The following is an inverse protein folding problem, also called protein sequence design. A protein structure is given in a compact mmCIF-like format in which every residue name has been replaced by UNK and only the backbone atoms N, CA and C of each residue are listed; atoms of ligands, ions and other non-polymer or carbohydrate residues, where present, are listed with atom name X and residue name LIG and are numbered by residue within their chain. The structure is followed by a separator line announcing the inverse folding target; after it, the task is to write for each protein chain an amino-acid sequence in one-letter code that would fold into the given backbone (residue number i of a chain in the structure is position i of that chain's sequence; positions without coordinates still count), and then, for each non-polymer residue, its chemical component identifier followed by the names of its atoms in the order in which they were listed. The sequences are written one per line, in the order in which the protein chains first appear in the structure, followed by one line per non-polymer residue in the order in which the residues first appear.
data_IF_888518985910
#
_entry.id   IF_888518985910
#
_cell.length_a   1.000
_cell.length_b   1.000
_cell.length_c   1.000
_cell.angle_alpha   90.00
_cell.angle_beta   90.00
_cell.angle_gamma   90.00
#
_symmetry.space_group_name_H-M   'P 1'
#
loop_
_entity.id
_entity.type
_entity.pdbx_description
1 polymer ?
#
# COMPACT_ATOMS: atom_id res chain seq x y z
N UNK A 1 -15.26 -4.77 29.25
CA UNK A 1 -14.59 -4.33 30.23
C UNK A 1 -13.93 -2.99 29.45
N UNK A 2 -13.83 -1.69 29.52
CA UNK A 2 -13.15 -0.44 28.95
C UNK A 2 -11.51 -0.74 29.74
N UNK A 3 -10.79 -0.65 28.44
CA UNK A 3 -9.24 -0.39 29.46
C UNK A 3 -9.67 0.76 29.95
N UNK A 4 -8.39 1.62 30.91
CA UNK A 4 -8.45 2.83 31.09
C UNK A 4 -7.15 2.90 30.41
N UNK A 5 -7.32 4.16 29.22
CA UNK A 5 -5.96 4.50 28.86
C UNK A 5 -4.71 5.58 29.92
N UNK A 6 -3.73 4.98 30.03
CA UNK A 6 -2.65 5.89 30.90
C UNK A 6 -2.20 6.61 30.29
N UNK A 7 -1.77 6.59 29.41
CA UNK A 7 -0.64 8.15 28.35
C UNK A 7 -0.82 7.65 27.02
N UNK A 8 -0.17 8.64 26.48
CA UNK A 8 -0.18 8.23 24.39
C UNK A 8 1.01 8.97 24.39
N UNK A 9 1.92 8.26 23.59
CA UNK A 9 2.83 8.92 22.46
C UNK A 9 2.95 8.60 21.09
N UNK A 10 2.80 9.58 20.98
CA UNK A 10 3.10 9.52 19.01
C UNK A 10 4.07 9.82 18.65
N UNK A 11 5.20 9.19 17.28
CA UNK A 11 5.71 9.18 16.61
C UNK A 11 5.66 9.53 15.74
N UNK A 12 6.60 10.60 14.62
CA UNK A 12 6.71 10.98 13.19
C UNK A 12 7.80 9.81 12.70
N UNK A 13 7.23 10.01 11.40
CA UNK A 13 8.24 9.16 10.82
C UNK A 13 9.75 9.70 10.72
N UNK A 14 10.78 9.00 11.01
CA UNK A 14 12.35 9.56 10.29
C UNK A 14 12.32 10.33 9.00
N UNK A 15 12.85 11.51 9.08
CA UNK A 15 12.40 12.40 7.60
C UNK A 15 14.10 12.96 7.28
N UNK A 16 15.25 12.31 8.15
CA UNK A 16 16.40 12.21 7.74
C UNK A 16 16.62 10.75 7.84
N UNK A 17 17.65 9.99 6.81
CA UNK A 17 18.27 9.12 7.04
C UNK A 17 18.89 9.34 7.84
N UNK A 18 19.04 8.71 9.51
CA UNK A 18 20.12 8.24 9.84
C UNK A 18 20.64 7.33 9.83
N UNK A 19 21.98 7.56 9.32
CA UNK A 19 23.11 6.57 9.09
C UNK A 19 23.57 5.42 10.89
N UNK A 20 22.40 5.06 11.04
CA UNK A 20 22.97 4.58 12.60
C UNK A 20 24.24 3.47 12.29
N UNK A 21 24.94 3.68 12.69
CA UNK A 21 26.20 2.76 12.89
C UNK A 21 26.01 1.09 12.63
N UNK A 22 25.15 1.10 13.29
CA UNK A 22 24.18 -0.13 13.01
C UNK A 22 23.76 -0.33 11.21
N UNK A 23 24.75 -0.02 10.78
CA UNK A 23 24.55 -0.51 9.35
C UNK A 23 23.33 -1.84 8.71
N UNK A 24 22.27 -0.53 8.63
CA UNK A 24 20.87 -1.71 7.95
C UNK A 24 21.57 -2.58 7.17
N UNK A 25 21.61 -3.61 6.55
CA UNK A 25 22.02 -4.71 6.27
C UNK A 25 21.67 -3.85 4.69
N UNK A 26 22.85 -3.15 4.29
CA UNK A 26 23.01 -3.14 3.07
C UNK A 26 24.23 -4.81 3.04
N UNK A 27 23.64 -5.77 1.93
CA UNK A 27 24.71 -7.39 1.83
C UNK A 27 25.50 -7.56 2.77
N UNK A 28 25.00 -8.84 3.28
CA UNK A 28 25.31 -9.59 4.46
C UNK A 28 25.08 -10.96 3.73
N UNK A 29 24.44 -11.38 2.83
CA UNK A 29 25.03 -12.19 1.77
C UNK A 29 25.39 -12.62 0.51
N UNK A 30 26.54 -11.85 0.14
CA UNK A 30 26.73 -11.68 -1.32
C UNK A 30 27.29 -13.06 -1.63
N UNK A 31 27.60 -14.11 -1.11
CA UNK A 31 27.75 -15.42 -1.59
C UNK A 31 26.60 -16.32 -2.28
N UNK A 32 25.51 -16.01 -1.96
CA UNK A 32 23.77 -16.52 -1.70
C UNK A 32 22.91 -15.53 -3.06
N UNK A 33 23.32 -14.21 -2.96
CA UNK A 33 22.70 -13.37 -3.81
C UNK A 33 22.37 -14.17 -4.82
N UNK A 34 21.46 -14.03 -5.74
CA UNK A 34 21.33 -14.40 -7.33
C UNK A 34 21.61 -12.91 -7.98
N UNK A 35 23.11 -12.74 -8.35
CA UNK A 35 24.02 -11.39 -8.78
C UNK A 35 23.14 -10.51 -9.85
N UNK A 36 22.80 -12.11 -10.59
CA UNK A 36 21.77 -11.32 -11.54
C UNK A 36 20.74 -10.55 -11.83
N UNK A 37 19.84 -10.72 -10.72
CA UNK A 37 18.49 -10.74 -9.81
C UNK A 37 19.14 -8.84 -9.23
N UNK A 38 19.70 -8.96 -8.54
CA UNK A 38 20.40 -7.97 -8.06
C UNK A 38 20.90 -6.80 -8.98
N UNK A 39 21.73 -6.44 -10.04
CA UNK A 39 21.70 -6.05 -11.16
C UNK A 39 20.95 -5.92 -11.93
N UNK A 40 19.99 -6.32 -12.07
CA UNK A 40 18.64 -5.93 -12.97
C UNK A 40 17.85 -5.12 -12.56
N UNK A 41 18.18 -5.03 -10.89
CA UNK A 41 17.42 -3.93 -9.92
C UNK A 41 17.63 -3.02 -9.66
N UNK A 42 19.06 -2.81 -9.70
CA UNK A 42 20.00 -1.48 -9.71
C UNK A 42 19.68 -0.98 -11.14
N UNK A 43 19.84 -1.86 -12.68
CA UNK A 43 19.93 -1.13 -13.71
C UNK A 43 18.29 -0.65 -13.71
N UNK A 44 17.48 -1.18 -13.44
CA UNK A 44 15.97 -0.70 -13.71
C UNK A 44 15.88 1.14 -12.98
N UNK A 45 16.23 0.52 -11.08
CA UNK A 45 16.54 1.55 -10.51
C UNK A 45 16.94 2.79 -11.00
N UNK A 46 18.14 2.92 -11.88
CA UNK A 46 18.82 3.86 -11.71
C UNK A 46 18.60 4.65 -13.89
N UNK A 47 17.33 3.52 -14.18
CA UNK A 47 16.67 4.58 -14.88
C UNK A 47 15.20 5.36 -14.96
N UNK A 48 14.75 4.80 -13.60
CA UNK A 48 13.94 5.21 -13.00
C UNK A 48 13.55 7.04 -13.13
N UNK A 49 13.44 7.71 -13.82
CA UNK A 49 13.35 9.36 -13.70
C UNK A 49 12.57 9.65 -12.33
N UNK A 50 13.02 9.74 -10.98
CA UNK A 50 12.31 10.15 -10.00
C UNK A 50 11.43 11.35 -9.54
N UNK A 51 12.19 12.13 -10.55
CA UNK A 51 11.62 13.80 -10.26
C UNK A 51 9.99 13.36 -10.85
N UNK A 52 10.23 12.67 -12.50
CA UNK A 52 8.82 12.67 -12.78
C UNK A 52 7.74 11.64 -11.92
N UNK A 53 8.79 11.13 -11.54
CA UNK A 53 7.57 9.95 -10.63
C UNK A 53 7.25 11.16 -9.32
N UNK A 54 7.57 11.81 -8.37
CA UNK A 54 7.58 12.26 -7.80
C UNK A 54 6.12 13.65 -7.97
N UNK A 55 6.34 14.31 -8.87
CA UNK A 55 5.87 15.21 -9.58
C UNK A 55 4.22 14.58 -9.92
N UNK A 56 4.14 13.39 -10.19
CA UNK A 56 2.74 12.45 -10.70
C UNK A 56 2.38 12.15 -9.44
N UNK A 57 3.01 11.78 -8.06
CA UNK A 57 2.72 11.62 -6.88
C UNK A 57 1.91 13.10 -6.29
N UNK A 58 2.62 14.40 -6.64
CA UNK A 58 2.33 15.15 -6.10
C UNK A 58 0.80 15.67 -6.74
N UNK A 59 1.06 15.95 -7.81
CA UNK A 59 -0.22 15.88 -8.87
C UNK A 59 -1.62 15.09 -8.54
N UNK A 60 -1.14 13.90 -7.97
CA UNK A 60 -2.29 13.42 -7.59
C UNK A 60 -3.01 13.29 -6.09
N UNK A 61 -1.89 13.74 -5.50
CA UNK A 61 -2.38 14.66 -4.03
C UNK A 61 -3.22 15.76 -3.94
N UNK A 62 -2.51 16.99 -4.83
CA UNK A 62 -3.10 18.19 -5.16
C UNK A 62 -4.63 17.80 -5.41
N UNK A 63 -4.67 17.12 -6.30
CA UNK A 63 -6.02 16.57 -7.11
C UNK A 63 -7.13 16.16 -5.78
N UNK A 64 -6.30 15.22 -5.28
CA UNK A 64 -7.32 14.32 -3.52
C UNK A 64 -7.43 15.46 -2.65
N UNK A 65 -7.02 17.22 -2.67
CA UNK A 65 -7.17 18.34 -1.65
C UNK A 65 -6.28 17.90 -0.92
N UNK A 66 -5.18 17.44 -0.63
CA UNK A 66 -3.86 16.98 0.17
C UNK A 66 -2.73 17.77 -0.05
N UNK A 67 -2.24 18.52 0.65
CA UNK A 67 -0.55 19.31 0.46
C UNK A 67 0.16 18.90 -0.33
N UNK A 68 1.42 18.62 -0.81
CA UNK A 68 1.79 17.78 -1.34
C UNK A 68 3.30 17.90 -0.92
N UNK A 69 2.84 19.01 -0.30
CA UNK A 69 5.12 19.53 0.69
C UNK A 69 4.80 18.02 1.72
N UNK A 70 3.70 17.61 2.33
CA UNK A 70 3.80 17.06 3.63
C UNK A 70 3.78 15.42 3.19
N UNK A 71 3.83 14.97 1.86
CA UNK A 71 4.04 14.22 1.20
C UNK A 71 5.32 13.52 1.63
N UNK A 72 5.58 11.70 2.10
CA UNK A 72 6.28 11.41 2.57
C UNK A 72 7.03 10.39 0.82
N UNK A 73 7.37 11.56 0.01
CA UNK A 73 8.28 10.49 -0.71
C UNK A 73 9.63 10.09 -0.52
N UNK A 74 10.07 8.52 -0.51
CA UNK A 74 11.23 8.08 0.15
C UNK A 74 12.72 8.12 -0.78
N UNK A 75 12.23 8.47 -2.58
CA UNK A 75 13.13 8.92 -3.51
C UNK A 75 14.31 7.57 -3.59
N UNK A 76 15.48 7.49 -4.37
CA UNK A 76 16.23 6.87 -4.81
C UNK A 76 17.54 6.57 -3.91
N UNK A 77 17.48 7.38 -2.89
CA UNK A 77 18.15 7.10 -2.19
C UNK A 77 17.94 6.06 -1.03
N UNK A 78 16.89 5.86 -0.48
CA UNK A 78 16.43 4.96 0.63
C UNK A 78 15.43 3.32 0.39
N UNK A 79 16.48 3.18 -1.17
CA UNK A 79 15.70 1.56 -1.56
C UNK A 79 16.71 0.81 -1.39
N UNK A 80 16.29 -0.50 -1.15
CA UNK A 80 17.37 -2.08 -0.57
C UNK A 80 16.76 -2.84 -1.48
N UNK A 81 18.20 -3.55 -1.80
CA UNK A 81 17.82 -4.83 -2.36
C UNK A 81 17.71 -6.06 -1.57
N UNK A 82 16.79 -6.93 -1.32
CA UNK A 82 16.39 -8.16 -0.14
C UNK A 82 16.39 -9.23 -0.99
N UNK A 83 17.00 -9.46 -2.21
CA UNK A 83 17.10 -10.50 -3.23
C UNK A 83 18.20 -11.47 -2.04
N UNK A 84 17.17 -12.55 -1.05
CA UNK A 84 17.69 -13.34 -0.70
C UNK A 84 16.71 -13.81 0.45
N UNK A 85 16.38 -13.08 0.85
CA UNK A 85 15.39 -13.02 2.60
C UNK A 85 14.44 -13.31 2.61
N UNK A 86 13.46 -12.62 1.78
CA UNK A 86 11.96 -13.20 1.93
C UNK A 86 11.04 -13.59 0.53
N UNK A 87 10.20 -14.19 0.30
CA UNK A 87 9.53 -14.38 -1.27
C UNK A 87 8.70 -13.67 -1.77
N UNK A 88 8.63 -12.28 -0.72
CA UNK A 88 7.66 -11.23 -0.76
C UNK A 88 8.35 -10.25 -2.34
N UNK A 89 7.86 -9.91 -2.89
CA UNK A 89 7.92 -8.97 -3.96
C UNK A 89 8.64 -7.88 -3.51
N UNK A 90 8.04 -6.91 -3.00
CA UNK A 90 8.21 -5.54 -2.15
C UNK A 90 8.20 -5.47 -1.07
N UNK A 91 8.54 -4.53 -0.09
CA UNK A 91 7.84 -3.86 0.85
C UNK A 91 8.30 -2.21 1.54
N UNK A 92 7.52 -1.91 1.54
CA UNK A 92 7.54 -0.47 2.72
C UNK A 92 7.93 -0.90 3.94
N UNK A 93 9.19 -0.53 4.32
CA UNK A 93 9.62 -0.42 5.79
C UNK A 93 9.04 0.94 6.30
N UNK A 94 8.45 1.02 7.38
CA UNK A 94 7.87 2.31 7.84
C UNK A 94 8.67 2.33 9.25
N UNK A 95 9.42 1.93 9.91
CA UNK A 95 10.17 1.88 10.70
C UNK A 95 11.55 2.71 10.49
N UNK A 96 12.30 2.33 8.94
CA UNK A 96 13.27 2.95 8.71
C UNK A 96 12.91 3.81 7.46
N UNK A 97 11.98 3.93 6.54
CA UNK A 97 11.13 4.99 6.24
C UNK A 97 12.23 4.25 4.63
N UNK A 98 12.27 3.60 4.36
CA UNK A 98 12.67 2.63 3.03
C UNK A 98 11.99 1.63 2.33
N UNK A 99 12.38 1.59 0.94
CA UNK A 99 11.66 0.66 0.48
C UNK A 99 12.79 -0.48 -0.26
N UNK A 100 12.23 -1.74 0.62
CA UNK A 100 12.91 -2.98 -0.30
C UNK A 100 12.13 -3.51 -1.40
N UNK A 101 12.92 -4.09 -2.56
CA UNK A 101 12.63 -5.10 -3.60
C UNK A 101 13.22 -6.31 -3.56
N UNK A 102 12.96 -7.38 -4.00
CA UNK A 102 13.47 -8.71 -4.42
C UNK A 102 13.64 -8.82 -5.88
N UNK A 103 14.62 -8.54 -6.19
CA UNK A 103 15.15 -9.29 -8.10
C UNK A 103 14.63 -10.07 -7.98
N UNK A 104 14.73 -11.41 -7.37
CA UNK A 104 14.44 -12.83 -7.80
C UNK A 104 13.14 -13.50 -8.33
N UNK A 105 12.34 -12.52 -6.87
CA UNK A 105 11.13 -12.67 -6.42
C UNK A 105 10.33 -12.11 -7.92
N UNK A 106 10.64 -11.02 -8.06
CA UNK A 106 10.16 -10.20 -8.83
C UNK A 106 10.19 -10.40 -10.64
N UNK A 107 11.84 -11.31 -10.74
CA UNK A 107 12.04 -11.94 -12.23
C UNK A 107 10.76 -13.29 -12.33
N UNK A 108 10.96 -14.13 -10.94
CA UNK A 108 9.82 -15.14 -11.14
C UNK A 108 8.50 -14.70 -11.60
N UNK A 109 8.54 -13.70 -10.60
CA UNK A 109 6.90 -12.77 -10.64
C UNK A 109 6.56 -12.63 -12.20
N UNK A 110 7.29 -11.72 -13.18
CA UNK A 110 7.15 -11.16 -14.32
C UNK A 110 7.66 -12.87 -15.30
N UNK A 111 8.52 -13.63 -15.08
CA UNK A 111 8.26 -14.77 -16.08
C UNK A 111 6.92 -15.61 -15.89
N UNK A 112 6.33 -16.02 -14.64
CA UNK A 112 5.00 -16.25 -14.49
C UNK A 112 3.95 -15.93 -15.11
N UNK A 113 3.93 -14.54 -15.24
CA UNK A 113 2.87 -13.62 -15.91
C UNK A 113 2.87 -13.45 -17.00
N UNK A 114 4.06 -13.54 -17.80
CA UNK A 114 4.66 -13.52 -19.15
C UNK A 114 4.45 -12.05 -19.02
N UNK A 115 5.52 -11.14 -18.16
CA UNK A 115 5.48 -9.35 -18.72
C UNK A 115 7.16 -9.40 -18.11
N UNK A 116 7.34 -7.84 -18.94
CA UNK A 116 8.68 -7.44 -19.07
C UNK A 116 9.06 -7.35 -17.23
N UNK A 117 10.11 -7.77 -16.96
CA UNK A 117 10.68 -7.87 -15.83
C UNK A 117 10.68 -5.95 -15.11
N UNK A 118 11.44 -5.40 -15.85
CA UNK A 118 11.52 -3.91 -15.46
C UNK A 118 10.36 -3.32 -15.64
N UNK A 119 9.16 -3.59 -16.07
CA UNK A 119 7.89 -3.15 -15.55
C UNK A 119 7.33 -3.84 -14.42
N UNK A 120 7.84 -4.80 -14.23
CA UNK A 120 7.45 -5.39 -12.98
C UNK A 120 8.18 -4.93 -11.63
N UNK A 121 9.48 -4.93 -11.52
CA UNK A 121 9.77 -3.69 -10.34
C UNK A 121 9.24 -2.59 -10.65
N UNK A 122 8.90 -1.84 -11.67
CA UNK A 122 8.58 -0.11 -11.37
C UNK A 122 7.02 -0.58 -11.12
N UNK A 123 6.18 -1.09 -11.34
CA UNK A 123 5.01 -1.27 -10.76
C UNK A 123 4.93 -1.76 -9.22
N UNK A 124 5.59 -2.66 -8.53
CA UNK A 124 6.22 -2.94 -7.64
C UNK A 124 6.75 -1.77 -6.03
N UNK A 125 7.81 -0.85 -6.94
CA UNK A 125 8.58 0.09 -6.47
C UNK A 125 7.14 1.13 -6.25
N UNK A 126 6.18 1.68 -7.67
CA UNK A 126 5.17 2.58 -7.13
C UNK A 126 4.22 1.86 -6.06
N UNK A 127 3.54 0.73 -6.06
CA UNK A 127 2.92 0.41 -5.18
C UNK A 127 3.59 0.58 -3.56
N UNK A 128 4.64 0.24 -3.23
CA UNK A 128 5.80 0.26 -2.00
C UNK A 128 5.27 2.24 -2.05
N UNK A 129 5.77 2.96 -2.85
CA UNK A 129 5.94 4.56 -2.78
C UNK A 129 5.04 4.67 -2.32
N UNK A 130 3.62 3.86 -2.89
CA UNK A 130 1.96 4.52 -2.23
C UNK A 130 1.53 4.38 -0.61
N UNK A 131 1.90 3.11 -0.57
CA UNK A 131 2.24 3.18 1.18
C UNK A 131 3.10 4.16 1.89
N UNK A 132 4.49 4.36 1.18
CA UNK A 132 5.22 5.46 1.88
C UNK A 132 4.69 6.85 2.23
N UNK A 133 4.02 6.73 0.92
CA UNK A 133 3.29 8.58 1.05
C UNK A 133 1.93 8.26 1.46
N UNK A 134 1.34 7.19 1.90
CA UNK A 134 0.19 7.22 2.81
C UNK A 134 0.38 8.16 4.23
N UNK A 135 -0.29 8.21 5.17
CA UNK A 135 -0.66 8.75 6.47
C UNK A 135 0.09 7.18 7.15
N UNK A 136 1.07 7.43 7.50
CA UNK A 136 1.75 7.10 8.69
C UNK A 136 1.32 7.37 10.16
N UNK A 137 1.20 6.64 11.11
CA UNK A 137 1.17 7.26 12.25
C UNK A 137 1.42 5.82 13.38
N UNK A 138 2.05 6.00 14.48
CA UNK A 138 2.64 4.81 15.25
C UNK A 138 2.31 5.57 16.48
N UNK A 139 1.70 5.11 17.39
CA UNK A 139 1.12 5.69 18.82
C UNK A 139 1.31 4.22 19.86
N UNK A 140 2.22 4.54 20.46
CA UNK A 140 2.05 3.79 21.97
C UNK A 140 0.85 3.54 22.93
N UNK A 141 0.35 3.02 23.51
CA UNK A 141 -0.91 2.78 23.97
C UNK A 141 -0.62 2.30 25.42
N UNK A 142 -0.22 2.69 26.47
CA UNK A 142 -0.08 2.27 27.74
C UNK A 142 -1.08 2.13 28.32
N UNK A 143 -1.33 0.43 28.56
CA UNK A 143 -2.44 -0.27 29.31
C UNK A 143 -2.19 -1.25 30.80
N UNK A 144 -3.39 -1.32 31.48
CA UNK A 144 -2.60 -2.24 32.76
C UNK A 144 -2.09 -3.24 32.12
N UNK A 145 -2.43 -4.05 30.29
CA UNK A 145 -2.26 -5.08 29.96
C UNK A 145 -0.90 -5.05 29.72
N UNK A 146 0.24 -3.94 29.90
CA UNK A 146 1.08 -3.64 29.20
C UNK A 146 1.46 -2.46 27.83
N UNK A 147 2.06 -2.26 27.46
CA UNK A 147 2.35 -1.19 26.31
C UNK A 147 1.59 -2.03 25.08
N UNK A 148 0.79 -1.55 24.10
CA UNK A 148 0.45 -1.47 22.83
C UNK A 148 1.30 -1.04 21.67
N UNK A 149 1.30 -1.13 20.77
CA UNK A 149 1.68 -0.29 19.65
C UNK A 149 0.56 -0.10 18.62
N UNK A 150 -0.16 0.83 18.30
CA UNK A 150 -1.02 1.08 17.60
C UNK A 150 -0.36 1.86 15.92
N UNK A 151 -0.63 1.23 15.33
CA UNK A 151 0.45 1.94 14.05
C UNK A 151 -0.68 1.84 13.15
N UNK A 152 -1.02 2.96 12.25
CA UNK A 152 -1.83 3.74 10.71
C UNK A 152 -1.24 3.48 9.97
N UNK A 153 -1.56 2.86 8.61
CA UNK A 153 -0.83 3.06 7.49
C UNK A 153 -2.37 2.91 6.16
N UNK A 154 -2.20 4.56 5.37
CA UNK A 154 -3.25 4.64 4.60
C UNK A 154 -4.89 4.43 5.95
N UNK A 155 -5.31 3.33 5.09
CA UNK A 155 -6.96 2.87 6.23
C UNK A 155 -6.51 1.61 7.10
N UNK A 156 -4.84 1.28 6.96
CA UNK A 156 -4.59 0.12 7.51
C UNK A 156 -4.30 0.45 9.18
N UNK A 157 -4.50 -0.74 9.51
CA UNK A 157 -4.72 -0.56 11.22
C UNK A 157 -4.06 -1.43 12.17
N UNK A 158 -2.93 -1.70 12.52
CA UNK A 158 -2.51 -2.95 13.64
C UNK A 158 -2.14 -2.29 14.74
N UNK A 159 -2.39 -3.61 15.64
CA UNK A 159 -2.66 -3.56 16.85
C UNK A 159 -1.15 -4.32 17.27
N UNK A 160 -0.21 -4.42 17.08
CA UNK A 160 0.73 -5.20 17.91
C UNK A 160 0.84 -5.11 19.42
N UNK A 161 0.36 -6.30 19.69
CA UNK A 161 0.47 -6.61 21.03
C UNK A 161 1.75 -7.07 21.39
N UNK A 162 1.89 -6.86 22.75
CA UNK A 162 3.05 -7.53 23.27
C UNK A 162 3.86 -8.94 23.49
N UNK A 163 4.46 -9.85 22.62
CA UNK A 163 4.57 -11.00 22.03
C UNK A 163 4.99 -11.60 23.55
N UNK A 164 5.85 -11.40 24.75
CA UNK A 164 5.99 -11.58 25.64
C UNK A 164 4.99 -11.89 26.70
N UNK A 165 4.07 -11.03 26.72
CA UNK A 165 2.49 -11.27 27.58
C UNK A 165 1.68 -11.63 26.70
N UNK A 166 2.17 -12.59 25.84
CA UNK A 166 0.88 -13.20 24.73
C UNK A 166 -0.35 -13.01 23.92
N UNK A 167 -0.01 -11.24 23.80
CA UNK A 167 -0.71 -10.82 23.39
C UNK A 167 -0.80 -10.79 21.91
N UNK A 168 -1.97 -11.29 21.04
CA UNK A 168 -1.98 -11.06 19.50
C UNK A 168 -1.68 -10.18 19.07
N UNK A 169 -1.03 -9.71 17.57
CA UNK A 169 -1.75 -8.46 16.77
C UNK A 169 -2.63 -8.78 16.37
N UNK A 170 -3.81 -7.59 16.08
CA UNK A 170 -4.95 -7.08 15.40
C UNK A 170 -4.66 -6.38 13.92
N UNK A 171 -5.00 -6.88 12.97
CA UNK A 171 -5.39 -5.95 11.44
C UNK A 171 -6.44 -5.09 11.18
N UNK A 172 -6.72 -4.54 10.98
CA UNK A 172 -7.76 -4.00 10.78
C UNK A 172 -7.97 -3.17 8.85
N UNK A 173 -8.62 -3.20 8.09
CA UNK A 173 -8.96 -2.55 6.80
C UNK A 173 -7.82 -2.89 6.10
N UNK A 174 -7.37 -3.74 6.60
CA UNK A 174 -5.65 -4.05 5.37
C UNK A 174 -6.18 -4.41 4.18
N UNK A 175 -7.07 -5.84 4.07
CA UNK A 175 -7.14 -5.70 2.23
C UNK A 175 -7.86 -4.16 1.44
N UNK A 176 -9.28 -3.54 2.51
CA UNK A 176 -9.23 -1.99 1.74
C UNK A 176 -8.01 -1.29 1.46
N UNK A 177 -7.19 -1.19 2.33
CA UNK A 177 -5.99 -0.29 1.82
C UNK A 177 -4.90 -0.66 0.85
N UNK A 178 -5.16 -2.21 0.76
CA UNK A 178 -3.88 -3.33 -0.42
C UNK A 178 -5.04 -2.61 -1.48
N UNK A 179 -6.15 -2.60 -1.58
CA UNK A 179 -7.39 -2.16 -2.63
C UNK A 179 -7.01 -1.09 -3.20
N UNK A 180 -7.06 0.22 -2.01
CA UNK A 180 -6.81 1.47 -2.71
C UNK A 180 -5.28 1.79 -2.70
N UNK A 181 -4.05 1.35 -2.21
CA UNK A 181 -3.08 1.32 -2.58
C UNK A 181 -2.92 0.70 -4.30
N UNK A 182 -3.22 -0.35 -4.59
CA UNK A 182 -3.03 -1.05 -6.19
C UNK A 182 -3.51 0.00 -6.64
N UNK A 183 -5.06 0.40 -6.44
CA UNK A 183 -5.75 1.33 -7.69
C UNK A 183 -4.92 2.60 -7.96
N UNK A 184 -4.28 3.35 -7.07
CA UNK A 184 -3.08 4.64 -7.15
C UNK A 184 -2.32 4.38 -8.02
N UNK A 185 -1.79 3.42 -7.34
CA UNK A 185 -0.42 2.39 -7.94
C UNK A 185 -0.41 2.62 -9.34
N UNK A 186 -1.77 2.02 -9.96
CA UNK A 186 -1.51 1.69 -11.20
C UNK A 186 -1.65 3.13 -12.11
N UNK A 187 -2.87 3.63 -11.74
CA UNK A 187 -2.57 5.32 -11.93
C UNK A 187 -1.21 6.14 -12.09
N UNK A 188 -0.29 5.81 -10.94
CA UNK A 188 0.63 6.54 -10.95
C UNK A 188 1.68 6.18 -12.04
N UNK A 189 1.74 4.70 -11.89
CA UNK A 189 2.09 3.83 -13.34
C UNK A 189 1.93 4.22 -14.25
N UNK A 190 0.47 4.25 -15.05
CA UNK A 190 -0.10 4.96 -16.35
C UNK A 190 0.46 6.17 -16.55
N UNK A 191 0.37 6.75 -15.34
CA UNK A 191 1.07 7.99 -15.91
C UNK A 191 2.14 8.46 -15.87
N UNK A 192 2.89 7.88 -15.29
CA UNK A 192 4.63 7.82 -15.24
C UNK A 192 5.32 7.16 -16.90
N UNK A 193 4.55 5.72 -17.36
CA UNK A 193 4.73 5.16 -18.69
C UNK A 193 4.49 6.11 -19.46
N UNK A 194 3.03 7.06 -19.21
CA UNK A 194 2.82 7.72 -20.31
C UNK A 194 3.46 8.65 -21.03
N UNK A 195 4.21 9.43 -19.71
CA UNK A 195 4.77 10.75 -19.87
C UNK A 195 6.44 10.50 -19.79
N UNK A 196 7.15 9.12 -19.68
CA UNK A 196 8.60 9.20 -19.59
C UNK A 196 8.99 8.19 -20.87
N UNK A 197 10.20 7.78 -21.23
CA UNK A 197 10.27 7.17 -22.01
C UNK A 197 10.82 5.87 -21.99
N UNK A 198 10.30 5.07 -20.22
CA UNK A 198 10.68 4.15 -19.85
C UNK A 198 11.02 3.06 -20.51
N UNK A 199 10.20 2.62 -20.77
CA UNK A 199 9.49 1.59 -21.70
C UNK A 199 9.16 1.39 -23.07
N UNK A 200 8.70 0.63 -23.95
CA UNK A 200 8.22 0.33 -25.66
C UNK A 200 7.05 0.51 -25.29
N UNK A 201 6.10 0.94 -26.03
CA UNK A 201 4.40 0.92 -26.17
C UNK A 201 3.97 -0.54 -25.81
N UNK A 202 4.78 -1.31 -26.50
CA UNK A 202 4.61 -2.97 -27.10
C UNK A 202 4.31 -3.39 -26.00
N UNK A 203 5.09 -3.76 -24.82
CA UNK A 203 5.42 -3.78 -23.39
C UNK A 203 4.43 -3.12 -22.38
N UNK A 204 4.24 -1.98 -22.38
CA UNK A 204 3.41 -1.68 -21.80
C UNK A 204 1.64 -2.29 -22.20
N UNK A 205 1.03 -2.60 -23.49
CA UNK A 205 0.38 -3.17 -23.26
C UNK A 205 0.43 -4.27 -22.92
N UNK A 206 1.21 -5.15 -23.32
CA UNK A 206 1.58 -6.32 -22.80
C UNK A 206 1.00 -6.30 -21.21
N UNK A 207 1.85 -5.57 -20.43
CA UNK A 207 1.88 -5.61 -19.21
C UNK A 207 0.24 -5.03 -18.65
N UNK A 208 -0.18 -4.56 -19.45
CA UNK A 208 -1.47 -4.19 -19.10
C UNK A 208 -2.91 -4.88 -19.73
N UNK A 209 -2.69 -5.65 -20.92
CA UNK A 209 -3.30 -6.55 -21.34
C UNK A 209 -3.80 -8.26 -19.79
N UNK A 210 -1.88 -8.01 -19.10
CA UNK A 210 -1.90 -9.53 -18.08
C UNK A 210 -2.67 -8.67 -16.88
N UNK A 211 -2.91 -7.81 -16.48
CA UNK A 211 -3.57 -7.41 -15.50
C UNK A 211 -5.20 -7.45 -15.97
N UNK A 212 -5.71 -7.55 -16.50
CA UNK A 212 -7.11 -8.08 -17.00
C UNK A 212 -6.81 -9.07 -17.33
N UNK A 213 -6.30 -9.85 -18.16
CA UNK A 213 -6.68 -11.38 -18.27
C UNK A 213 -6.37 -12.57 -17.37
N UNK A 214 -4.57 -11.90 -16.34
CA UNK A 214 -4.21 -12.51 -15.35
C UNK A 214 -3.99 -12.04 -14.20
N UNK A 215 -5.12 -11.61 -13.59
CA UNK A 215 -5.10 -10.48 -12.58
C UNK A 215 -4.43 -11.29 -11.65
N UNK A 216 -4.83 -12.21 -11.32
CA UNK A 216 -4.09 -13.27 -9.49
C UNK A 216 -3.10 -13.14 -10.19
N UNK A 217 -2.02 -13.58 -10.94
CA UNK A 217 -0.50 -13.66 -11.55
C UNK A 217 0.16 -12.54 -11.32
N UNK A 218 -0.99 -11.43 -11.31
CA UNK A 218 -0.16 -10.02 -11.49
C UNK A 218 -0.23 -8.99 -9.69
N UNK A 219 -1.46 -9.95 -9.13
CA UNK A 219 -1.40 -9.32 -7.78
C UNK A 219 -1.86 -10.27 -7.06
N UNK A 220 -1.78 -10.31 -5.99
CA UNK A 220 -2.10 -10.88 -4.63
C UNK A 220 -3.77 -10.34 -3.84
N UNK A 221 -3.58 -9.12 -4.54
CA UNK A 221 -4.89 -8.12 -4.18
C UNK A 221 -5.92 -7.71 -5.34
N UNK A 222 -5.83 -8.69 -6.17
CA UNK A 222 -6.66 -8.42 -7.50
C UNK A 222 -8.29 -8.60 -6.96
N UNK A 223 -8.81 -9.39 -5.83
CA UNK A 223 -10.11 -9.07 -5.28
C UNK A 223 -10.28 -7.78 -4.47
N UNK A 224 -9.32 -7.12 -3.75
CA UNK A 224 -9.84 -6.08 -3.20
C UNK A 224 -9.59 -4.81 -3.82
N UNK A 225 -8.69 -4.82 -5.12
CA UNK A 225 -9.37 -4.11 -6.54
C UNK A 225 -10.50 -4.07 -7.07
N UNK A 226 -11.22 -5.13 -7.28
CA UNK A 226 -12.39 -5.43 -7.25
C UNK A 226 -13.28 -4.68 -6.61
N UNK A 227 -13.18 -5.16 -5.05
CA UNK A 227 -13.96 -4.76 -4.17
C UNK A 227 -14.05 -3.34 -3.98
N UNK A 228 -12.65 -2.77 -4.15
CA UNK A 228 -12.73 -1.01 -3.90
C UNK A 228 -13.56 -0.37 -5.30
N UNK A 229 -13.39 -0.87 -6.38
CA UNK A 229 -14.27 -0.12 -7.58
C UNK A 229 -15.75 -0.50 -7.63
N UNK A 230 -15.91 -2.05 -6.87
CA UNK A 230 -17.88 -1.87 -6.73
C UNK A 230 -18.05 -1.35 -5.38
N UNK A 231 -17.01 -0.75 -4.41
CA UNK A 231 -17.58 -0.03 -3.13
C UNK A 231 -17.36 1.39 -3.83
N UNK A 232 -16.46 2.16 -4.84
CA UNK A 232 -16.63 3.22 -5.16
C UNK A 232 -18.06 3.96 -6.21
N UNK A 233 -18.18 2.31 -7.03
CA UNK A 233 -19.66 2.41 -7.79
C UNK A 233 -20.37 2.62 -7.17
N UNK A 234 -20.69 2.21 -5.96
CA UNK A 234 -21.83 2.12 -5.06
C UNK A 234 -22.27 3.46 -4.32
N UNK A 235 -21.18 3.59 -3.61
CA UNK A 235 -21.32 4.97 -2.86
C UNK A 235 -21.44 6.23 -4.20
N UNK A 236 -20.74 6.33 -5.42
CA UNK A 236 -21.26 6.75 -6.47
C UNK A 236 -22.70 6.94 -6.59
N UNK A 237 -23.49 5.87 -7.04
CA UNK A 237 -24.87 5.88 -6.89
C UNK A 237 -25.36 6.01 -6.41
N UNK A 238 -25.66 5.64 -4.78
CA UNK A 238 -26.43 5.89 -3.72
C UNK A 238 -26.18 7.24 -3.21
N UNK A 239 -24.78 8.17 -3.24
CA UNK A 239 -24.87 8.98 -2.74
C UNK A 239 -25.39 10.39 -4.15
N UNK A 240 -25.48 9.83 -5.38
CA UNK A 240 -25.45 11.00 -6.76
C UNK A 240 -24.43 11.31 -7.26
N UNK A 241 -22.99 11.30 -6.14
CA UNK A 241 -21.90 11.90 -6.65
C UNK A 241 -21.20 11.46 -7.96
N UNK A 242 -20.35 12.18 -8.88
CA UNK A 242 -19.16 11.43 -9.68
C UNK A 242 -18.61 10.50 -8.86
N UNK A 243 -18.26 9.51 -9.92
CA UNK A 243 -17.09 8.56 -9.47
C UNK A 243 -15.65 9.26 -9.13
N UNK A 244 -15.31 9.78 -10.18
CA UNK A 244 -14.14 10.38 -9.77
C UNK A 244 -13.69 10.90 -8.55
N UNK A 245 -15.07 11.35 -8.11
CA UNK A 245 -15.08 12.66 -7.26
C UNK A 245 -15.05 11.36 -5.64
N UNK A 246 -15.75 10.31 -5.70
CA UNK A 246 -15.78 9.61 -4.69
C UNK A 246 -14.33 8.59 -4.77
N UNK A 247 -13.90 8.18 -5.97
CA UNK A 247 -12.25 7.55 -5.96
C UNK A 247 -11.50 8.23 -5.24
N UNK A 248 -11.12 10.16 -6.37
CA UNK A 248 -10.64 11.35 -4.95
C UNK A 248 -10.48 10.81 -3.43
N UNK A 249 -11.75 10.87 -3.07
CA UNK A 249 -12.38 10.98 -1.54
C UNK A 249 -11.55 9.78 -1.00
N UNK A 250 -11.37 8.62 -1.71
CA UNK A 250 -10.73 7.22 -1.31
C UNK A 250 -9.14 7.91 -1.25
N UNK A 251 -8.21 8.07 -1.99
CA UNK A 251 -7.00 8.63 -1.76
C UNK A 251 -6.80 9.79 -1.33
N UNK A 252 -7.87 10.52 -1.28
CA UNK A 252 -7.55 11.46 -0.32
C UNK A 252 -7.73 10.71 1.74
N UNK A 253 -8.42 9.87 2.22
CA UNK A 253 -8.78 9.08 2.67
C UNK A 253 -7.73 8.62 3.41
N UNK A 254 -6.68 7.75 2.52
CA UNK A 254 -5.69 6.82 2.24
C UNK A 254 -4.15 7.68 2.99
N UNK A 255 -4.49 9.14 2.18
CA UNK A 255 -3.15 10.08 3.00
C UNK A 255 -3.86 10.91 3.83
N UNK A 256 -4.46 10.93 4.69
CA UNK A 256 -5.13 11.67 5.78
C UNK A 256 -5.25 10.32 7.00
N UNK A 257 -4.79 9.35 6.33
CA UNK A 257 -5.54 8.16 7.38
C UNK A 257 -6.89 8.12 8.00
N UNK A 258 -7.99 8.36 7.45
CA UNK A 258 -9.61 8.52 8.23
C UNK A 258 -9.70 6.95 9.31
N UNK A 259 -10.38 7.49 9.78
CA UNK A 259 -10.76 6.24 10.64
C UNK A 259 -12.04 5.82 10.76
N UNK A 260 -12.19 4.44 9.65
CA UNK A 260 -13.68 4.44 9.84
C UNK A 260 -14.60 3.79 10.87
N UNK A 261 -13.63 3.78 11.97
CA UNK A 261 -14.62 3.61 12.90
C UNK A 261 -15.10 4.52 14.10
N UNK A 262 -14.92 5.64 13.35
CA UNK A 262 -15.19 7.51 14.34
C UNK A 262 -16.76 7.27 13.81
N UNK A 263 -17.72 7.86 14.53
CA UNK A 263 -18.94 8.06 14.36
C UNK A 263 -19.07 8.58 12.80
N UNK A 264 -18.54 9.89 12.96
CA UNK A 264 -18.69 10.32 11.58
C UNK A 264 -18.10 9.88 10.19
N UNK A 265 -17.59 8.91 9.95
CA UNK A 265 -17.62 7.69 9.40
C UNK A 265 -17.86 6.64 9.10
N UNK A 266 -18.27 6.30 10.34
CA UNK A 266 -19.22 4.91 10.29
C UNK A 266 -20.73 4.98 10.48
N UNK A 267 -21.46 6.33 10.62
CA UNK A 267 -22.88 6.21 10.43
C UNK A 267 -22.97 5.93 8.98
N UNK A 268 -22.72 6.74 8.23
CA UNK A 268 -22.56 7.16 6.44
C UNK A 268 -22.65 5.77 5.96
N UNK A 269 -21.69 5.37 6.33
CA UNK A 269 -21.63 4.00 5.79
C UNK A 269 -22.29 2.43 6.34
N UNK A 270 -22.70 2.59 7.40
CA UNK A 270 -23.82 1.80 7.97
C UNK A 270 -25.70 2.44 7.10
N UNK A 271 -25.79 3.32 7.41
CA UNK A 271 -27.22 4.17 6.44
C UNK A 271 -26.89 3.52 4.73
N UNK A 272 -25.39 3.61 4.38
CA UNK A 272 -25.74 2.81 2.94
C UNK A 272 -25.87 1.59 2.70
N UNK A 273 -24.87 0.83 3.56
CA UNK A 273 -24.58 -0.69 3.54
C UNK A 273 -24.68 -1.49 4.59
N UNK A 274 -25.88 -0.96 5.52
CA UNK A 274 -26.18 -1.53 7.07
C UNK A 274 -25.12 -1.72 8.12
N UNK A 275 -25.83 -2.21 9.03
CA UNK A 275 -25.21 -1.49 10.94
C UNK A 275 -23.77 -2.46 10.30
N UNK A 276 -23.67 -3.38 10.00
CA UNK A 276 -22.68 -4.66 10.31
C UNK A 276 -21.48 -4.46 9.28
N UNK A 277 -21.56 -3.80 8.05
CA UNK A 277 -20.92 -3.82 7.09
C UNK A 277 -19.46 -3.21 7.30
N UNK A 278 -19.22 -2.53 8.07
CA UNK A 278 -17.61 -1.71 8.53
C UNK A 278 -16.85 -2.73 9.50
N UNK A 279 -18.03 -3.51 10.34
CA UNK A 279 -17.57 -4.52 10.91
C UNK A 279 -16.54 -5.86 10.30
N UNK A 280 -17.14 -5.93 9.25
CA UNK A 280 -16.81 -7.19 8.56
C UNK A 280 -15.79 -6.59 7.68
N UNK A 281 -15.99 -5.40 7.10
CA UNK A 281 -14.96 -5.02 6.27
C UNK A 281 -13.47 -4.78 7.18
N UNK A 282 -14.14 -4.52 8.25
CA UNK A 282 -12.61 -4.37 9.68
C UNK A 282 -12.13 -5.65 9.64
N UNK A 283 -12.74 -6.59 9.57
CA UNK A 283 -12.20 -8.01 9.90
C UNK A 283 -11.76 -9.28 8.57
N UNK A 284 -12.26 -8.31 7.52
CA UNK A 284 -11.68 -9.31 6.39
C UNK A 284 -10.23 -9.32 5.73
N UNK A 285 -9.85 -10.39 6.43
CA UNK A 285 -8.13 -11.03 5.71
C UNK A 285 -7.92 -11.55 4.58
N UNK A 286 -9.07 -12.21 4.19
CA UNK A 286 -8.68 -13.33 3.51
C UNK A 286 -9.77 -13.05 1.77
N UNK A 287 -9.68 -13.64 0.69
CA UNK A 287 -10.38 -13.00 -0.26
C UNK A 287 -11.59 -13.45 -0.34
N UNK A 288 -12.22 -14.65 0.34
CA UNK A 288 -13.38 -15.24 1.22
C UNK A 288 -14.02 -14.56 1.43
N UNK A 289 -13.62 -13.41 2.21
CA UNK A 289 -14.32 -12.05 3.05
C UNK A 289 -14.87 -11.16 1.99
N UNK A 290 -13.91 -11.22 1.46
CA UNK A 290 -14.07 -9.72 0.03
C UNK A 290 -15.24 -10.31 -0.46
N UNK A 291 -15.45 -11.48 -1.14
CA UNK A 291 -16.42 -12.15 -2.09
C UNK A 291 -17.73 -12.65 -1.08
N UNK A 292 -17.82 -12.30 0.06
CA UNK A 292 -18.73 -12.50 1.13
C UNK A 292 -19.57 -10.84 0.82
N UNK A 293 -18.47 -10.12 1.33
CA UNK A 293 -18.85 -8.45 1.50
C UNK A 293 -19.51 -7.93 0.01
N UNK A 294 -18.93 -8.70 -1.53
CA UNK A 294 -18.81 -7.77 -2.61
C UNK A 294 -20.32 -8.19 -2.94
N UNK A 295 -20.80 -9.86 -2.66
CA UNK A 295 -22.39 -10.26 -2.95
C UNK A 295 -23.46 -9.65 -2.26
N UNK A 296 -23.02 -8.86 -0.68
CA UNK A 296 -23.78 -8.22 0.10
C UNK A 296 -24.30 -7.06 -0.57
N UNK A 297 -23.07 -5.96 -1.39
CA UNK A 297 -23.02 -5.19 -2.08
C UNK A 297 -23.78 -4.99 -3.58
N UNK A 298 -23.99 -6.06 -3.82
CA UNK A 298 -25.01 -6.77 -5.07
C UNK A 298 -25.93 -6.79 -4.75
N UNK A 299 -26.88 -7.18 -3.66
CA UNK A 299 -28.01 -7.08 -2.65
C UNK A 299 -28.66 -6.07 -2.70
N UNK A 300 -28.15 -4.99 -2.91
CA UNK A 300 -28.29 -3.54 -2.09
C UNK A 300 -28.52 -2.17 -2.89
#
# INVERSE_FOLDING_TARGET
MSFETLEKEVKELPREFEETGDTCYLLKDPENADRESADVLADVIERIDFKALQNIFESIAAKSGIDPSKMNFVGPERFYDMTSMWDTLGRWNSEHNVIALNGSALKRSAERAGVDTELRVLSTLVHEEVHATSRYKSEIVKTQAGDREKITTGYGKYRRGNRSKGLKGEVFFDLLNEGVVELLAREVLLEYIRTTDFTDSRKVKEFMEAHEQKPEEMSGYWLAIKFVDVLVDKVSVKTGTDRNSVWRSFVRGLYEGVDFETKEFSQPFQELFGENFLQKLSKANFSKDIEALMKELETQ
#
